data_IF_108850493292
#
_entry.id   IF_108850493292
#
_cell.length_a   1.000
_cell.length_b   1.000
_cell.length_c   1.000
_cell.angle_alpha   90.00
_cell.angle_beta   90.00
_cell.angle_gamma   90.00
#
_symmetry.space_group_name_H-M   'P 1'
#
loop_
_entity.id
_entity.type
_entity.pdbx_description
1 polymer ?
#
# COMPACT_ATOMS: atom_id res chain seq x y z
N UNK A 1 -10.87 2.51 -10.55
CA UNK A 1 -9.86 2.74 -10.71
C UNK A 1 -9.46 1.43 -10.44
N UNK A 2 -8.25 0.79 -10.60
CA UNK A 2 -7.53 -0.46 -10.70
C UNK A 2 -5.47 0.35 -10.75
N UNK A 3 -4.82 -0.01 -9.80
CA UNK A 3 -3.95 0.60 -9.99
C UNK A 3 -2.57 -0.65 -9.63
N UNK A 4 -1.97 -0.68 -10.20
CA UNK A 4 -0.50 -1.07 -9.91
C UNK A 4 0.60 -0.86 -9.56
N UNK A 5 1.49 -0.99 -8.43
CA UNK A 5 2.23 -0.37 -8.02
C UNK A 5 3.33 -1.93 -8.06
N UNK A 6 4.40 -1.54 -8.31
CA UNK A 6 5.60 -2.14 -9.00
C UNK A 6 6.50 -2.30 -7.55
N UNK A 7 7.44 -2.84 -6.91
CA UNK A 7 7.83 -2.79 -5.56
C UNK A 7 9.12 -3.30 -6.25
N UNK A 8 9.69 -3.59 -7.37
CA UNK A 8 11.08 -3.75 -7.51
C UNK A 8 11.89 -2.83 -7.32
N UNK A 9 12.82 -3.63 -6.47
CA UNK A 9 14.07 -2.67 -6.02
C UNK A 9 13.42 -2.01 -4.66
N UNK A 10 12.97 -2.30 -4.04
CA UNK A 10 12.29 -1.66 -3.00
C UNK A 10 13.52 -2.09 -1.76
N UNK A 11 13.65 -1.20 -1.50
CA UNK A 11 14.87 -1.17 -0.57
C UNK A 11 14.41 -1.07 1.21
N UNK A 12 15.53 -1.50 1.88
CA UNK A 12 14.70 -1.49 3.60
C UNK A 12 14.62 -0.15 4.00
N UNK A 13 15.81 0.38 3.29
CA UNK A 13 16.07 2.12 3.45
C UNK A 13 14.28 2.91 3.53
N UNK A 14 13.74 2.37 1.90
CA UNK A 14 12.56 3.26 1.59
C UNK A 14 11.23 2.13 2.29
N UNK A 15 11.59 1.41 2.78
CA UNK A 15 10.26 0.56 3.37
C UNK A 15 9.98 1.22 5.12
N UNK A 16 11.44 2.02 5.36
CA UNK A 16 11.64 2.25 6.67
C UNK A 16 11.76 4.00 6.32
N UNK A 17 11.87 4.60 5.29
CA UNK A 17 11.75 5.88 5.65
C UNK A 17 10.56 6.85 5.98
N UNK A 18 11.11 7.08 7.01
CA UNK A 18 9.50 7.38 8.30
C UNK A 18 8.74 8.67 7.67
N UNK A 19 9.58 10.04 6.77
CA UNK A 19 8.49 10.51 6.44
C UNK A 19 7.85 10.36 4.82
N UNK A 20 8.35 9.40 4.34
CA UNK A 20 7.95 8.61 2.85
C UNK A 20 6.37 7.97 3.25
N UNK A 21 6.52 7.24 4.64
CA UNK A 21 5.42 6.12 5.22
C UNK A 21 4.54 7.28 6.24
N UNK A 22 4.68 8.42 6.45
CA UNK A 22 3.60 9.60 6.74
C UNK A 22 2.94 9.95 5.88
N UNK A 23 3.55 10.22 4.57
CA UNK A 23 2.83 10.96 3.77
C UNK A 23 2.21 9.84 2.57
N UNK A 24 2.35 8.76 2.72
CA UNK A 24 1.88 7.31 2.32
C UNK A 24 0.35 7.33 3.01
N UNK A 25 0.76 7.38 4.41
CA UNK A 25 -0.50 7.19 5.59
C UNK A 25 -1.44 7.95 5.01
N UNK A 26 -0.88 9.30 4.81
CA UNK A 26 -2.25 10.63 4.84
C UNK A 26 -2.98 10.56 3.32
N UNK A 27 -2.30 10.27 2.28
CA UNK A 27 -2.97 9.77 1.21
C UNK A 27 -3.71 9.05 1.26
N UNK A 28 -3.29 7.72 1.35
CA UNK A 28 -4.14 6.47 1.60
C UNK A 28 -6.07 7.05 2.75
N UNK A 29 -5.61 7.68 3.75
CA UNK A 29 -6.51 7.97 4.37
C UNK A 29 -7.66 9.24 3.51
N UNK A 30 -6.58 10.43 2.84
CA UNK A 30 -7.59 11.39 2.37
C UNK A 30 -8.48 10.49 1.08
N UNK A 31 -7.46 9.66 0.73
CA UNK A 31 -8.30 9.09 -0.70
C UNK A 31 -9.52 7.78 -0.25
N UNK A 32 -8.95 7.09 0.97
CA UNK A 32 -10.39 6.40 1.27
C UNK A 32 -11.87 7.25 2.08
N UNK A 33 -11.30 7.92 2.74
CA UNK A 33 -12.13 9.14 3.42
C UNK A 33 -13.18 9.66 2.22
N UNK A 34 -12.76 10.16 1.13
CA UNK A 34 -13.05 11.03 0.10
C UNK A 34 -13.60 10.32 -1.20
N UNK A 35 -12.83 8.80 -1.31
CA UNK A 35 -13.30 8.44 -2.84
C UNK A 35 -13.66 6.88 -2.31
N UNK A 36 -13.53 6.23 -1.54
CA UNK A 36 -13.94 4.54 -0.75
C UNK A 36 -14.25 4.08 -2.25
N UNK A 37 -15.48 4.40 -3.03
CA UNK A 37 -15.62 3.59 -4.12
C UNK A 37 -14.90 3.27 -5.55
N UNK A 38 -14.20 4.82 -5.68
CA UNK A 38 -12.91 5.01 -6.50
C UNK A 38 -12.49 4.00 -7.18
N UNK A 39 -12.06 3.23 -5.45
CA UNK A 39 -10.92 1.59 -5.60
C UNK A 39 -11.64 0.44 -6.26
N UNK A 40 -11.24 0.09 -7.46
CA UNK A 40 -11.59 -1.25 -7.55
C UNK A 40 -10.80 -2.29 -6.94
N UNK A 41 -9.62 -2.29 -7.14
CA UNK A 41 -8.54 -3.63 -7.20
C UNK A 41 -7.12 -2.43 -7.40
N UNK A 42 -6.61 -3.10 -6.30
CA UNK A 42 -4.90 -2.89 -6.19
C UNK A 42 -4.30 -3.83 -6.58
N UNK A 43 -2.86 -3.52 -7.50
CA UNK A 43 -2.34 -5.22 -7.02
C UNK A 43 -0.85 -4.42 -6.61
N UNK A 44 -0.42 -5.12 -6.24
CA UNK A 44 1.35 -5.00 -5.60
C UNK A 44 2.11 -6.34 -6.28
N UNK A 45 2.77 -6.12 -7.60
CA UNK A 45 4.18 -6.98 -7.64
C UNK A 45 5.32 -6.53 -7.48
N UNK A 46 6.00 -7.64 -7.79
CA UNK A 46 7.75 -8.24 -7.32
C UNK A 46 7.84 -7.55 -5.68
N UNK A 47 7.18 -7.48 -4.46
CA UNK A 47 6.74 -8.22 -3.53
C UNK A 47 8.40 -8.29 -3.08
N UNK A 48 8.84 -7.98 -2.27
CA UNK A 48 10.11 -8.60 -1.31
C UNK A 48 9.58 -8.63 0.30
N UNK A 49 10.50 -8.92 0.93
CA UNK A 49 10.58 -8.84 2.39
C UNK A 49 9.89 -8.32 3.16
N UNK A 50 10.86 -6.74 2.37
CA UNK A 50 10.49 -5.63 3.23
C UNK A 50 9.19 -4.64 3.21
N UNK A 51 8.12 -5.09 2.13
CA UNK A 51 6.96 -5.02 1.77
C UNK A 51 6.24 -5.43 3.19
N UNK A 52 6.29 -6.33 3.55
CA UNK A 52 5.47 -7.21 4.82
C UNK A 52 5.97 -6.14 5.98
N UNK A 53 6.87 -5.47 6.14
CA UNK A 53 7.33 -4.98 6.92
C UNK A 53 6.65 -3.18 7.09
N UNK A 54 6.68 -2.29 5.62
CA UNK A 54 6.18 -1.69 5.73
C UNK A 54 4.44 -1.52 5.51
N UNK A 55 3.94 -3.01 4.68
CA UNK A 55 2.40 -2.86 4.88
C UNK A 55 1.92 -2.92 6.38
N UNK A 56 2.35 -3.57 7.16
CA UNK A 56 2.26 -4.08 8.31
C UNK A 56 1.77 -2.68 9.50
N UNK A 57 2.17 -1.84 8.52
CA UNK A 57 1.89 -0.02 9.37
C UNK A 57 0.82 -0.13 8.69
N UNK A 58 1.14 -0.33 7.23
CA UNK A 58 -0.11 0.45 6.37
C UNK A 58 -1.49 0.02 6.76
N UNK A 59 -1.80 -1.35 6.72
CA UNK A 59 -2.94 -2.13 7.27
C UNK A 59 -3.75 -1.60 8.15
N UNK A 60 -3.25 -1.30 9.24
CA UNK A 60 -3.91 -0.47 10.64
C UNK A 60 -4.98 0.55 10.04
N UNK A 61 -4.77 0.99 9.02
CA UNK A 61 -5.27 2.49 8.93
C UNK A 61 -6.25 2.37 7.48
N UNK A 62 -6.15 1.10 7.02
CA UNK A 62 -7.17 1.07 5.65
C UNK A 62 -8.30 0.05 6.11
N UNK A 63 -9.55 0.37 5.81
CA UNK A 63 -11.10 -0.41 6.20
C UNK A 63 -10.43 -1.65 5.59
N UNK A 64 -11.33 -2.53 5.79
CA UNK A 64 -11.38 -3.80 5.48
C UNK A 64 -12.03 -4.43 3.83
N UNK A 65 -12.61 -3.32 3.35
CA UNK A 65 -13.10 -3.60 2.37
C UNK A 65 -12.40 -3.25 1.47
N UNK A 66 -11.24 -1.91 1.37
CA UNK A 66 -9.45 -2.02 0.58
C UNK A 66 -8.68 -3.01 0.82
N UNK A 67 -8.65 -3.60 2.10
CA UNK A 67 -7.70 -4.90 2.31
C UNK A 67 -8.15 -6.05 1.31
N UNK A 68 -9.46 -6.25 0.99
CA UNK A 68 -9.85 -7.30 0.13
C UNK A 68 -10.00 -6.99 -1.21
N UNK A 69 -9.01 -5.97 -1.66
CA UNK A 69 -9.25 -5.02 -2.95
C UNK A 69 -7.81 -5.17 -3.80
N UNK A 70 -6.71 -5.64 -2.06
CA UNK A 70 -5.54 -5.90 -2.42
C UNK A 70 -5.08 -6.80 -3.03
N UNK A 71 -4.27 -7.04 -3.68
CA UNK A 71 -3.66 -8.38 -4.49
C UNK A 71 -2.24 -8.35 -4.40
N UNK A 72 -1.42 -9.05 -3.64
CA UNK A 72 -0.06 -9.43 -3.62
C UNK A 72 0.41 -10.41 -4.24
N UNK A 73 1.84 -10.15 -5.57
CA UNK A 73 1.94 -10.94 -5.85
C UNK A 73 3.68 -10.58 -5.74
N UNK A 74 4.40 -12.09 -5.15
CA UNK A 74 5.66 -12.30 -4.82
C UNK A 74 6.33 -11.71 -5.98
N UNK A 75 8.03 -11.52 -5.81
CA UNK A 75 8.99 -11.49 -6.58
C UNK A 75 9.74 -12.74 -6.40
#
# INVERSE_FOLDING_TARGET
MTSIYNLENLSFANATHRKSIEICLYFLKVYQDNYPERIKRVFIINANGYFSLLFSIIQKILSNALLMKIQCYKA
#
